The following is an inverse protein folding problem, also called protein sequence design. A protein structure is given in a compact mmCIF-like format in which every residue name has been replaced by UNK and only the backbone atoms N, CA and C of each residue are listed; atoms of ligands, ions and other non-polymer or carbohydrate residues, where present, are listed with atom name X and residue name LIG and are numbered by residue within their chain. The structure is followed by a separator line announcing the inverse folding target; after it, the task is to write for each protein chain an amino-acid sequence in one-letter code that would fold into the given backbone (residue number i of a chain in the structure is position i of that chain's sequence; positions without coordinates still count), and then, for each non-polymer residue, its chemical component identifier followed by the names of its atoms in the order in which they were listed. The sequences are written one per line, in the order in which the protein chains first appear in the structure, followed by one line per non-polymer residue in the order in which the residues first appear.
data_IF_631167075607
#
_entry.id   IF_631167075607
#
_cell.length_a   1.000
_cell.length_b   1.000
_cell.length_c   1.000
_cell.angle_alpha   90.00
_cell.angle_beta   90.00
_cell.angle_gamma   90.00
#
_symmetry.space_group_name_H-M   'P 1'
#
loop_
_entity.id
_entity.type
_entity.pdbx_description
1 polymer ?
#
# COMPACT_ATOMS: atom_id res chain seq x y z
N UNK A 1 -27.98 1.69 -8.44
CA UNK A 1 -26.92 1.40 -9.27
C UNK A 1 -26.22 2.24 -9.82
N UNK A 2 -24.93 2.83 -9.82
CA UNK A 2 -24.59 4.16 -10.37
C UNK A 2 -24.73 4.10 -11.84
N UNK A 3 -24.30 5.54 -12.78
CA UNK A 3 -24.79 5.62 -14.11
C UNK A 3 -23.11 5.19 -14.41
N UNK A 4 -23.51 4.39 -15.84
CA UNK A 4 -22.35 4.36 -16.58
C UNK A 4 -21.17 4.72 -16.70
N UNK A 5 -21.69 6.53 -16.89
CA UNK A 5 -20.85 7.54 -16.71
C UNK A 5 -19.84 8.02 -15.44
N UNK A 6 -20.79 7.53 -14.47
CA UNK A 6 -20.05 7.87 -13.09
C UNK A 6 -19.01 7.21 -12.90
N UNK A 7 -19.13 5.88 -13.60
CA UNK A 7 -17.31 4.76 -12.57
C UNK A 7 -16.41 5.43 -13.50
N UNK A 8 -16.55 5.29 -14.97
CA UNK A 8 -15.51 6.06 -16.13
C UNK A 8 -14.42 6.93 -15.20
N UNK A 9 -15.76 8.54 -14.95
CA UNK A 9 -14.91 9.64 -14.43
C UNK A 9 -14.50 9.38 -13.24
N UNK A 10 -14.61 8.78 -11.86
CA UNK A 10 -14.24 8.03 -10.96
C UNK A 10 -13.18 7.51 -11.44
N UNK A 11 -13.06 6.37 -12.00
CA UNK A 11 -11.57 5.91 -12.23
C UNK A 11 -10.83 6.75 -12.85
N UNK A 12 -11.02 7.52 -13.34
CA UNK A 12 -10.26 8.44 -14.51
C UNK A 12 -9.75 9.67 -13.16
N UNK A 13 -10.56 10.00 -12.62
CA UNK A 13 -10.33 10.88 -11.16
C UNK A 13 -9.54 10.39 -9.92
N UNK A 14 -9.53 9.11 -9.75
CA UNK A 14 -8.64 8.69 -9.06
C UNK A 14 -7.55 8.00 -9.36
N UNK A 15 -7.40 7.49 -10.86
CA UNK A 15 -6.26 7.25 -11.39
C UNK A 15 -5.38 8.80 -11.16
N UNK A 16 -5.76 9.80 -11.35
CA UNK A 16 -4.64 10.63 -11.27
C UNK A 16 -4.45 11.24 -12.74
N UNK A 17 -5.17 10.58 -13.74
CA UNK A 17 -4.91 10.76 -14.96
C UNK A 17 -5.42 12.05 -15.72
N UNK A 18 -4.92 13.53 -15.00
CA UNK A 18 -5.48 14.72 -16.01
C UNK A 18 -5.63 15.00 -17.13
N UNK A 19 -4.47 14.04 -17.65
CA UNK A 19 -4.94 14.01 -19.50
C UNK A 19 -6.22 13.61 -20.02
N UNK A 20 -6.20 12.20 -19.72
CA UNK A 20 -6.99 11.25 -19.59
C UNK A 20 -8.92 12.20 -19.25
N UNK A 21 -8.63 12.92 -17.99
CA UNK A 21 -9.55 13.69 -18.35
C UNK A 21 -10.07 14.24 -19.03
N UNK A 22 -8.98 15.24 -19.56
CA UNK A 22 -9.05 15.86 -20.61
C UNK A 22 -9.26 15.28 -21.84
N UNK A 23 -8.94 13.88 -22.44
CA UNK A 23 -9.47 13.37 -23.30
C UNK A 23 -10.98 13.34 -22.96
N UNK A 24 -11.70 12.72 -22.08
CA UNK A 24 -13.01 12.69 -21.87
C UNK A 24 -13.78 13.73 -22.11
N UNK A 25 -13.26 14.78 -22.17
CA UNK A 25 -14.05 16.08 -22.15
C UNK A 25 -14.11 16.50 -23.31
N UNK A 26 -13.10 15.81 -23.97
CA UNK A 26 -13.19 16.21 -25.87
C UNK A 26 -13.95 15.12 -26.59
N UNK A 27 -13.92 14.13 -25.99
CA UNK A 27 -14.81 12.75 -27.21
C UNK A 27 -16.69 13.08 -25.95
N UNK A 28 -16.83 13.44 -27.38
CA UNK A 28 -18.42 14.01 -26.43
C UNK A 28 -19.47 12.14 -25.94
N UNK A 29 -18.68 12.69 -25.12
CA UNK A 29 -19.65 11.77 -23.67
C UNK A 29 -20.70 13.01 -23.23
N UNK A 30 -21.90 13.00 -23.35
CA UNK A 30 -22.66 14.03 -22.85
C UNK A 30 -23.06 13.90 -21.89
N UNK A 31 -21.82 14.15 -20.65
CA UNK A 31 -22.46 14.53 -19.45
C UNK A 31 -23.08 15.74 -19.67
N UNK A 32 -24.27 16.26 -18.39
CA UNK A 32 -24.90 17.10 -18.68
C UNK A 32 -24.41 18.60 -18.23
N UNK A 33 -24.12 19.35 -19.42
CA UNK A 33 -23.37 20.67 -19.42
C UNK A 33 -23.17 21.54 -18.35
N UNK A 34 -24.03 21.23 -17.59
CA UNK A 34 -24.61 21.77 -16.15
C UNK A 34 -23.53 21.45 -14.87
N UNK A 35 -23.50 20.28 -15.12
CA UNK A 35 -22.45 19.46 -14.26
C UNK A 35 -21.23 19.84 -14.49
N UNK A 36 -20.58 19.84 -15.57
CA UNK A 36 -19.54 19.82 -16.34
C UNK A 36 -18.36 21.21 -15.93
N UNK A 37 -19.04 22.53 -15.85
CA UNK A 37 -18.21 24.14 -15.40
C UNK A 37 -18.04 24.18 -13.93
N UNK A 38 -18.85 23.41 -13.08
CA UNK A 38 -18.58 23.41 -11.73
C UNK A 38 -17.86 21.97 -11.18
N UNK A 39 -17.84 20.93 -11.61
CA UNK A 39 -17.45 19.88 -11.13
C UNK A 39 -15.80 19.63 -11.90
N UNK A 40 -15.69 20.15 -12.81
CA UNK A 40 -14.44 20.24 -13.45
C UNK A 40 -13.50 20.35 -12.61
N UNK A 41 -12.85 21.63 -12.07
CA UNK A 41 -12.04 21.99 -11.17
C UNK A 41 -11.90 21.37 -9.92
N UNK A 42 -13.15 20.48 -9.49
CA UNK A 42 -12.90 20.12 -8.00
C UNK A 42 -12.26 18.63 -8.65
N UNK A 43 -12.51 17.97 -9.91
CA UNK A 43 -12.60 16.82 -9.56
C UNK A 43 -10.77 16.76 -10.23
N UNK A 44 -10.54 17.68 -11.48
CA UNK A 44 -9.26 18.42 -12.03
C UNK A 44 -7.94 18.68 -10.59
N UNK A 45 -9.03 19.19 -9.31
CA UNK A 45 -8.00 19.34 -8.67
C UNK A 45 -7.94 18.08 -7.52
N UNK A 46 -9.24 17.14 -7.42
CA UNK A 46 -9.10 16.01 -6.84
C UNK A 46 -7.73 15.09 -7.83
N UNK A 47 -8.23 14.52 -9.19
CA UNK A 47 -7.07 13.55 -9.78
C UNK A 47 -5.38 14.76 -10.02
N UNK A 48 -5.60 15.84 -9.49
CA UNK A 48 -4.22 16.16 -9.24
C UNK A 48 -3.46 15.85 -8.04
N UNK A 49 -4.14 15.85 -7.34
CA UNK A 49 -4.33 15.11 -5.76
C UNK A 49 -3.94 13.45 -5.78
N UNK A 50 -4.36 12.56 -6.84
CA UNK A 50 -4.40 11.45 -7.15
C UNK A 50 -3.09 11.49 -7.66
N UNK A 51 -3.03 12.68 -8.72
CA UNK A 51 -1.87 12.47 -9.68
C UNK A 51 -0.45 12.06 -8.78
N UNK A 52 -0.62 13.63 -7.65
CA UNK A 52 0.93 13.60 -7.28
C UNK A 52 0.78 12.77 -5.97
N UNK A 53 0.55 11.26 -6.13
CA UNK A 53 -0.05 10.29 -4.98
C UNK A 53 0.74 9.61 -5.88
N UNK A 54 0.77 8.86 -7.20
CA UNK A 54 0.59 7.91 -8.09
C UNK A 54 1.97 8.24 -8.51
N UNK A 55 2.20 9.61 -9.10
CA UNK A 55 3.30 10.06 -9.28
C UNK A 55 4.84 10.26 -8.54
N UNK A 56 4.61 10.24 -7.04
CA UNK A 56 5.51 10.09 -5.84
C UNK A 56 6.04 8.79 -5.95
N UNK A 57 4.37 7.37 -6.10
CA UNK A 57 4.81 6.20 -6.42
C UNK A 57 5.48 5.97 -7.25
N UNK A 58 5.72 6.91 -8.85
CA UNK A 58 5.93 6.25 -9.62
C UNK A 58 7.87 6.61 -9.66
N UNK A 59 8.30 7.77 -9.08
CA UNK A 59 9.53 8.25 -9.55
C UNK A 59 10.32 7.39 -7.81
N UNK A 60 9.65 6.93 -7.22
CA UNK A 60 10.21 6.32 -5.69
C UNK A 60 11.42 5.08 -6.05
N UNK A 61 11.25 5.05 -7.23
CA UNK A 61 13.33 4.03 -7.49
C UNK A 61 13.94 4.75 -6.98
N UNK A 62 14.59 6.14 -7.23
CA UNK A 62 15.12 7.16 -6.13
C UNK A 62 14.85 7.87 -5.00
N UNK A 63 13.23 7.37 -3.92
CA UNK A 63 12.77 7.94 -2.74
C UNK A 63 11.91 9.32 -3.10
N UNK A 64 10.79 8.83 -2.10
CA UNK A 64 10.11 10.29 -2.28
C UNK A 64 10.42 10.74 -0.56
N UNK A 65 11.19 12.24 -0.10
CA UNK A 65 11.68 12.58 0.67
C UNK A 65 10.44 13.37 1.18
N UNK A 66 10.47 13.30 2.54
CA UNK A 66 9.79 13.88 3.91
C UNK A 66 9.29 15.28 3.27
N UNK A 67 10.22 15.72 3.10
CA UNK A 67 10.39 17.46 2.27
C UNK A 67 9.33 17.75 1.05
N UNK A 68 9.02 16.45 0.76
CA UNK A 68 8.61 16.65 -1.28
C UNK A 68 6.83 16.30 -0.55
N UNK A 69 6.78 15.33 -0.11
CA UNK A 69 5.56 15.09 0.66
C UNK A 69 4.93 16.35 1.33
N UNK A 70 5.44 17.14 2.00
CA UNK A 70 5.37 18.07 2.76
C UNK A 70 5.11 19.23 2.19
N UNK A 71 6.20 19.38 1.25
CA UNK A 71 5.99 20.44 0.60
C UNK A 71 4.98 20.32 -0.75
N UNK A 72 4.14 19.10 -0.76
CA UNK A 72 3.49 18.86 -1.94
C UNK A 72 2.32 19.36 -1.40
N UNK A 73 1.98 18.86 -0.02
CA UNK A 73 0.71 18.93 0.64
C UNK A 73 0.83 20.19 1.34
N UNK A 74 1.90 20.83 1.11
CA UNK A 74 1.52 22.79 1.15
C UNK A 74 1.28 23.65 0.18
N UNK A 75 1.60 22.82 -1.11
CA UNK A 75 0.48 24.28 -2.09
C UNK A 75 -0.12 24.39 -1.86
N UNK A 76 -0.83 25.79 -2.11
CA UNK A 76 -1.80 26.33 -1.53
C UNK A 76 -3.00 25.90 -2.26
N UNK A 77 -2.77 25.73 -3.82
CA UNK A 77 -4.46 25.18 -3.84
C UNK A 77 -4.82 23.22 -3.23
N UNK A 78 -3.86 22.76 -3.19
CA UNK A 78 -3.96 21.98 -1.96
C UNK A 78 -4.74 21.62 -0.97
N UNK A 79 -3.70 22.76 -0.25
CA UNK A 79 -3.99 23.03 0.88
C UNK A 79 -5.40 23.81 1.16
N UNK A 80 -6.25 24.57 0.32
CA UNK A 80 -7.11 25.27 0.44
C UNK A 80 -8.32 24.12 -0.63
N UNK A 81 -7.55 23.28 -0.74
CA UNK A 81 -8.79 22.26 -1.24
C UNK A 81 -9.52 21.25 0.20
N UNK A 82 -8.21 20.81 0.78
CA UNK A 82 -8.49 20.23 2.40
C UNK A 82 -9.15 20.97 3.35
N UNK A 83 -8.75 22.34 3.12
CA UNK A 83 -9.62 23.26 3.99
C UNK A 83 -11.21 23.54 3.92
N UNK A 84 -11.48 23.61 2.30
CA UNK A 84 -12.79 24.30 2.29
C UNK A 84 -13.75 22.87 1.56
N UNK A 85 -13.26 21.49 1.95
CA UNK A 85 -13.86 20.29 1.04
C UNK A 85 -14.53 19.48 2.33
N UNK A 86 -15.73 19.11 2.57
CA UNK A 86 -16.52 18.60 3.12
C UNK A 86 -16.43 16.87 2.93
N UNK A 87 -15.99 16.60 1.57
CA UNK A 87 -15.74 15.49 0.79
C UNK A 87 -15.11 13.90 1.98
N UNK A 88 -15.92 13.44 2.86
CA UNK A 88 -15.99 12.44 3.63
C UNK A 88 -15.38 11.26 2.98
N UNK A 89 -15.93 10.84 1.59
CA UNK A 89 -15.22 10.00 0.45
C UNK A 89 -14.08 10.60 0.08
N UNK A 90 -13.66 11.31 -0.24
CA UNK A 90 -12.29 11.46 -0.56
C UNK A 90 -11.35 11.11 0.72
N UNK A 91 -11.62 11.75 1.97
CA UNK A 91 -10.58 11.26 2.74
C UNK A 91 -10.30 9.81 2.66
N UNK A 92 -11.62 8.88 2.62
CA UNK A 92 -12.00 7.77 2.76
C UNK A 92 -11.08 7.15 1.73
N UNK A 93 -10.68 7.52 0.47
CA UNK A 93 -10.43 7.12 -0.93
C UNK A 93 -8.95 7.07 -0.78
N UNK A 94 -8.18 8.43 -0.19
CA UNK A 94 -7.18 8.77 0.44
C UNK A 94 -6.17 7.71 1.03
N UNK A 95 -7.20 7.90 2.20
CA UNK A 95 -6.72 6.58 3.04
C UNK A 95 -6.29 5.02 2.78
N UNK A 96 -7.54 4.73 1.82
CA UNK A 96 -7.43 3.41 1.45
C UNK A 96 -5.97 3.55 0.40
N UNK A 97 -5.57 4.26 -0.03
CA UNK A 97 -4.45 4.68 -1.51
C UNK A 97 -3.05 4.76 -0.56
N UNK A 98 -2.96 5.59 0.63
CA UNK A 98 -2.17 6.05 1.60
C UNK A 98 -1.67 4.63 2.55
N UNK A 99 -2.98 3.92 2.53
CA UNK A 99 -2.74 2.92 3.77
C UNK A 99 -2.29 1.24 2.70
N UNK A 100 -2.77 1.28 1.51
CA UNK A 100 -2.26 0.23 0.45
C UNK A 100 -0.70 0.74 0.38
N UNK A 101 0.03 2.06 0.02
CA UNK A 101 1.55 2.25 -0.15
C UNK A 101 2.19 1.93 0.96
N UNK A 102 1.64 2.06 2.53
CA UNK A 102 2.54 1.76 3.43
C UNK A 102 2.47 0.95 4.01
N UNK A 103 1.73 -0.46 2.94
CA UNK A 103 1.97 -1.72 3.49
C UNK A 103 2.53 -2.57 2.57
N UNK A 104 3.24 -2.29 1.68
CA UNK A 104 4.46 -2.68 1.00
C UNK A 104 5.56 -3.24 0.96
N UNK A 105 6.38 -2.64 2.59
CA UNK A 105 7.27 -3.16 3.15
C UNK A 105 8.63 -3.21 1.82
N UNK A 106 8.75 -2.49 1.68
CA UNK A 106 10.45 -2.75 0.60
C UNK A 106 10.69 -0.91 0.56
N UNK A 107 12.24 -1.16 0.67
CA UNK A 107 12.40 0.68 0.80
C UNK A 107 12.91 1.17 -0.48
N UNK A 108 11.85 0.66 -1.73
CA UNK A 108 11.82 1.35 -3.12
C UNK A 108 10.60 1.79 -2.79
N UNK A 109 9.80 1.40 -1.74
CA UNK A 109 7.85 1.86 -1.98
C UNK A 109 7.56 2.84 -0.40
N UNK A 110 8.44 3.00 1.25
CA UNK A 110 7.94 2.89 1.72
C UNK A 110 7.69 4.15 2.02
N UNK A 111 7.57 5.36 1.21
CA UNK A 111 8.28 6.66 1.08
C UNK A 111 7.13 7.69 1.22
N UNK A 112 6.02 7.35 1.03
CA UNK A 112 4.78 8.04 1.28
C UNK A 112 4.06 7.25 2.70
N UNK A 113 5.07 8.09 4.32
CA UNK A 113 4.50 7.49 5.36
C UNK A 113 3.26 8.43 5.84
N UNK A 114 2.45 7.34 6.74
CA UNK A 114 1.44 7.62 7.28
C UNK A 114 1.64 9.12 7.95
N UNK A 115 3.11 8.64 8.61
CA UNK A 115 3.39 9.67 9.13
C UNK A 115 3.89 10.66 8.92
N UNK A 116 4.06 11.18 7.81
CA UNK A 116 4.66 12.46 6.96
C UNK A 116 3.10 13.20 6.69
N UNK A 117 2.32 12.16 6.01
CA UNK A 117 0.91 13.23 5.89
C UNK A 117 0.17 13.66 7.48
N UNK A 118 0.35 13.03 8.32
CA UNK A 118 0.01 13.43 9.46
C UNK A 118 0.77 14.29 10.16
N UNK A 119 2.03 14.86 9.77
CA UNK A 119 2.56 15.23 9.96
C UNK A 119 2.40 16.96 9.64
N UNK A 120 1.27 16.93 8.38
CA UNK A 120 0.75 18.33 7.87
C UNK A 120 -0.18 18.66 8.53
N UNK A 121 -0.80 19.66 9.31
CA UNK A 121 -1.30 20.59 10.03
C UNK A 121 -2.81 20.35 9.41
N UNK A 122 -2.77 20.86 7.76
CA UNK A 122 -4.19 21.21 7.81
C UNK A 122 -4.93 19.80 7.13
N UNK A 123 -3.90 18.56 6.64
CA UNK A 123 -4.31 17.22 6.49
C UNK A 123 -4.81 16.66 7.46
N UNK A 124 -4.00 16.96 8.90
CA UNK A 124 -3.80 16.85 10.46
C UNK A 124 -5.91 17.12 10.61
N UNK A 125 -5.59 18.09 10.91
CA UNK A 125 -6.93 19.24 10.96
C UNK A 125 -8.50 18.62 10.45
N UNK A 126 -8.20 18.00 8.58
CA UNK A 126 -9.32 17.81 7.85
C UNK A 126 -9.76 16.21 8.84
N UNK A 127 -8.54 15.18 8.89
CA UNK A 127 -8.82 14.48 9.27
C UNK A 127 -9.72 14.06 10.78
N UNK A 128 -9.65 14.81 11.42
CA UNK A 128 -10.31 15.36 12.93
C UNK A 128 -11.27 15.68 12.89
N UNK A 129 -11.59 16.64 11.95
CA UNK A 129 -12.89 16.97 11.56
C UNK A 129 -13.77 15.92 10.90
N UNK A 130 -13.74 15.14 10.32
CA UNK A 130 -14.12 14.26 10.12
C UNK A 130 -14.34 12.76 10.82
N UNK A 131 -13.45 12.44 11.85
CA UNK A 131 -12.83 11.84 12.42
C UNK A 131 -14.58 11.11 13.21
N UNK A 132 -15.83 11.85 13.32
CA UNK A 132 -17.26 11.01 13.81
C UNK A 132 -17.69 10.44 12.44
N UNK A 133 -17.25 10.76 11.21
CA UNK A 133 -18.12 10.49 9.81
C UNK A 133 -18.38 8.79 9.99
N UNK A 134 -19.26 8.53 9.47
CA UNK A 134 -19.37 6.69 9.05
C UNK A 134 -18.32 6.13 8.71
N UNK A 135 -17.68 5.48 8.87
CA UNK A 135 -16.83 4.36 8.15
C UNK A 135 -15.26 5.01 8.35
N UNK A 136 -14.84 6.58 9.08
CA UNK A 136 -13.77 7.09 8.77
C UNK A 136 -12.89 6.78 10.00
N UNK A 137 -13.16 6.39 11.22
CA UNK A 137 -12.67 6.16 12.06
C UNK A 137 -11.89 4.75 12.02
N UNK A 138 -12.50 3.60 11.41
CA UNK A 138 -12.06 2.89 11.07
C UNK A 138 -10.76 2.72 10.22
N UNK A 139 -10.89 3.32 8.46
CA UNK A 139 -9.95 3.86 7.92
C UNK A 139 -8.88 4.51 8.40
N UNK A 140 -9.51 5.28 9.35
CA UNK A 140 -8.04 6.18 9.81
C UNK A 140 -6.81 5.29 11.27
N UNK A 141 -7.93 4.58 11.98
CA UNK A 141 -7.43 3.73 13.01
C UNK A 141 -6.39 2.74 12.06
N UNK A 142 -7.11 2.56 10.58
CA UNK A 142 -6.09 0.89 10.03
C UNK A 142 -4.51 2.08 9.17
N UNK A 143 -4.91 3.07 9.46
CA UNK A 143 -3.73 4.24 8.62
C UNK A 143 -3.14 4.62 9.60
N UNK A 144 -3.08 4.86 10.58
CA UNK A 144 -2.26 4.89 11.72
C UNK A 144 -1.37 3.53 11.98
N UNK A 145 -2.27 2.61 12.42
CA UNK A 145 -1.91 0.96 12.28
C UNK A 145 -0.51 0.57 11.85
N UNK A 146 -0.97 1.65 10.30
CA UNK A 146 0.40 1.28 9.23
C UNK A 146 1.38 2.38 9.77
N UNK A 147 1.17 3.74 10.51
CA UNK A 147 2.28 4.54 10.79
C UNK A 147 3.39 3.79 11.83
N UNK A 148 2.47 3.48 12.85
CA UNK A 148 3.04 2.92 13.63
C UNK A 148 3.85 1.29 13.67
N UNK A 149 3.35 0.42 12.51
CA UNK A 149 4.10 -0.64 11.68
C UNK A 149 4.96 -0.61 11.14
N UNK A 150 5.20 0.85 9.78
CA UNK A 150 6.18 1.29 10.40
C UNK A 150 7.61 2.01 10.84
N UNK A 151 6.81 2.70 11.66
CA UNK A 151 7.78 3.33 12.63
C UNK A 151 8.77 2.59 13.70
N UNK A 152 7.83 1.04 13.77
CA UNK A 152 8.60 0.17 14.62
C UNK A 152 9.40 -0.82 13.54
N UNK A 153 9.42 -0.66 12.05
CA UNK A 153 9.80 -1.45 11.28
C UNK A 153 11.71 -1.04 10.58
N UNK A 154 12.33 -1.45 10.95
CA UNK A 154 14.12 -1.09 10.99
C UNK A 154 14.12 -1.39 9.37
N UNK A 155 13.49 -1.34 8.34
CA UNK A 155 13.75 -1.74 6.87
C UNK A 155 13.07 -0.90 6.06
N UNK A 156 12.30 0.39 7.09
CA UNK A 156 11.20 1.59 6.49
C UNK A 156 12.05 2.96 7.30
N UNK A 157 12.65 2.36 8.23
CA UNK A 157 13.41 3.74 9.04
C UNK A 157 13.81 4.00 9.86
N UNK A 158 15.30 4.98 9.75
CA UNK A 158 16.19 5.31 10.32
C UNK A 158 16.42 5.14 11.89
N UNK A 159 17.12 4.45 12.59
CA UNK A 159 17.11 5.10 13.94
C UNK A 159 16.62 6.78 14.48
N UNK A 160 17.34 7.61 13.99
CA UNK A 160 17.57 9.33 14.21
C UNK A 160 16.03 9.62 13.84
N UNK A 161 14.90 9.16 13.09
CA UNK A 161 13.76 9.35 12.95
C UNK A 161 12.37 8.73 13.90
N UNK A 162 12.73 7.55 14.21
CA UNK A 162 12.14 7.30 15.37
C UNK A 162 11.59 8.35 16.40
N UNK A 163 12.19 8.82 17.36
CA UNK A 163 11.64 9.82 18.16
C UNK A 163 10.50 11.04 17.22
N UNK A 164 11.30 11.88 16.17
CA UNK A 164 10.62 12.44 15.16
C UNK A 164 9.23 12.01 14.92
N UNK A 165 8.63 10.92 14.48
CA UNK A 165 7.89 10.32 14.08
C UNK A 165 6.88 9.83 15.13
N UNK A 166 7.64 9.21 16.23
CA UNK A 166 6.48 9.08 17.06
C UNK A 166 5.68 10.05 17.86
N UNK A 167 6.21 11.18 18.11
CA UNK A 167 5.75 12.57 18.38
C UNK A 167 4.36 13.21 17.92
N UNK A 168 4.63 12.37 16.13
CA UNK A 168 3.57 12.70 15.34
C UNK A 168 2.32 12.19 15.25
N UNK A 169 2.70 10.87 15.37
CA UNK A 169 1.91 9.44 15.83
C UNK A 169 0.91 9.65 17.22
N UNK A 170 1.55 10.55 18.58
CA UNK A 170 1.46 10.50 19.68
C UNK A 170 0.02 10.87 19.75
N UNK A 171 -0.28 11.97 18.76
CA UNK A 171 -1.42 12.70 18.69
C UNK A 171 -2.74 11.87 18.05
N UNK A 172 -2.98 10.44 17.65
CA UNK A 172 -3.63 9.71 17.23
C UNK A 172 -3.44 8.23 17.97
N UNK A 173 -3.11 8.56 19.29
CA UNK A 173 -3.05 6.85 20.01
C UNK A 173 -4.07 6.39 20.59
N UNK A 174 -5.29 7.41 20.48
CA UNK A 174 -6.78 6.97 21.22
C UNK A 174 -7.26 6.57 20.04
N UNK A 175 -6.81 6.10 18.78
CA UNK A 175 -7.36 5.20 17.67
C UNK A 175 -7.14 4.13 17.30
N UNK A 176 -5.59 3.52 18.60
CA UNK A 176 -5.09 2.49 18.11
C UNK A 176 -5.15 1.40 19.10
N UNK A 177 -5.03 0.20 19.32
CA UNK A 177 -4.52 -0.41 20.77
C UNK A 177 -3.27 -0.59 21.12
N UNK A 178 -2.53 0.50 21.79
CA UNK A 178 -1.21 -0.31 21.66
C UNK A 178 -0.37 -1.46 21.97
N UNK A 179 -1.33 -2.25 23.07
CA UNK A 179 -0.80 -3.40 23.37
C UNK A 179 -0.64 -4.75 21.96
N UNK A 180 -1.49 -3.84 20.66
CA UNK A 180 -1.75 -4.97 19.62
C UNK A 180 -0.28 -4.60 18.54
N UNK A 181 0.34 -3.06 19.10
CA UNK A 181 0.90 -2.39 17.90
C UNK A 181 2.33 -3.36 18.44
N UNK A 182 2.21 -2.76 19.52
CA UNK A 182 3.77 -3.98 20.26
C UNK A 182 3.81 -5.11 19.73
N UNK A 183 2.69 -5.67 20.35
CA UNK A 183 2.85 -7.38 19.46
C UNK A 183 3.10 -7.38 17.97
N UNK A 184 2.74 -6.71 17.26
CA UNK A 184 3.13 -6.84 15.96
C UNK A 184 4.25 -6.40 15.66
N UNK A 185 4.86 -5.50 16.13
CA UNK A 185 6.36 -5.07 15.80
C UNK A 185 7.21 -5.94 16.22
N UNK A 186 7.27 -6.83 17.26
CA UNK A 186 8.10 -7.79 18.48
C UNK A 186 7.87 -8.83 17.30
N UNK A 187 6.58 -9.15 16.36
CA UNK A 187 6.24 -10.81 16.12
C UNK A 187 7.22 -10.50 14.64
N UNK A 188 7.09 -8.96 14.06
CA UNK A 188 8.07 -8.75 12.44
C UNK A 188 9.40 -8.44 13.25
N UNK A 189 9.96 -8.39 13.78
CA UNK A 189 11.42 -8.38 14.24
C UNK A 189 11.56 -9.83 14.57
N UNK A 190 11.04 -10.52 15.04
CA UNK A 190 11.70 -12.73 14.85
C UNK A 190 11.46 -12.79 13.64
N UNK A 191 10.12 -12.65 12.86
CA UNK A 191 10.62 -13.14 11.45
C UNK A 191 11.53 -12.34 11.13
N UNK A 192 12.48 -11.42 10.86
CA UNK A 192 13.56 -10.87 10.07
C UNK A 192 14.64 -11.28 10.76
N UNK A 193 14.82 -11.92 12.31
CA UNK A 193 15.77 -12.67 13.30
C UNK A 193 15.91 -13.63 12.51
N UNK A 194 14.78 -14.57 12.19
CA UNK A 194 15.00 -16.35 11.45
C UNK A 194 15.33 -16.14 10.19
N UNK A 195 15.17 -15.05 9.35
CA UNK A 195 15.84 -15.77 8.20
C UNK A 195 17.25 -15.72 7.86
N UNK A 196 18.02 -14.71 9.14
CA UNK A 196 19.69 -14.76 8.69
C UNK A 196 20.68 -15.79 10.02
N UNK A 197 21.54 -17.23 9.99
CA UNK A 197 21.38 -17.88 11.01
C UNK A 197 22.27 -16.82 12.10
N UNK A 198 22.52 -15.40 12.08
CA UNK A 198 23.59 -14.72 12.74
C UNK A 198 22.11 -13.99 13.63
N UNK A 199 21.65 -13.79 13.58
CA UNK A 199 20.46 -13.30 14.59
C UNK A 199 20.40 -11.49 13.99
N UNK A 200 19.31 -10.75 14.71
CA UNK A 200 18.62 -9.38 13.82
C UNK A 200 19.55 -8.63 14.73
N UNK A 201 20.00 -8.77 16.05
CA UNK A 201 20.91 -7.88 16.80
C UNK A 201 22.41 -7.44 16.36
N UNK A 202 22.56 -8.21 15.55
CA UNK A 202 23.99 -8.32 15.10
C UNK A 202 24.50 -7.72 14.57
N UNK A 203 23.37 -6.87 13.93
CA UNK A 203 24.10 -5.62 12.87
C UNK A 203 23.84 -4.24 13.82
N UNK A 204 24.46 -3.37 13.67
CA UNK A 204 24.78 -2.12 14.66
C UNK A 204 23.71 -1.84 14.39
N UNK A 205 23.18 -1.44 12.74
CA UNK A 205 22.34 -0.46 12.29
C UNK A 205 20.29 -1.14 13.09
N UNK A 206 20.02 -2.23 13.13
CA UNK A 206 18.84 -2.87 13.98
C UNK A 206 18.94 -2.94 15.63
N UNK A 207 20.35 -2.69 16.01
CA UNK A 207 20.39 -2.40 17.18
C UNK A 207 20.28 -1.14 17.65
N UNK A 208 20.97 -0.16 17.02
CA UNK A 208 20.46 1.59 17.34
C UNK A 208 18.50 1.35 16.67
N UNK A 209 18.51 1.40 16.19
CA UNK A 209 16.76 1.28 15.59
C UNK A 209 16.02 0.55 16.98
N UNK A 210 16.23 -0.18 17.90
CA UNK A 210 15.71 -0.93 18.38
C UNK A 210 15.90 -0.30 19.74
N UNK A 211 17.02 0.24 19.78
CA UNK A 211 17.38 1.18 21.19
C UNK A 211 16.51 2.50 21.65
N UNK A 212 16.12 2.84 20.30
CA UNK A 212 15.23 4.04 19.87
C UNK A 212 13.87 3.67 19.85
N UNK A 213 13.17 2.39 19.64
CA UNK A 213 11.92 2.18 19.50
C UNK A 213 11.28 1.52 20.78
N UNK A 214 12.18 0.72 21.41
CA UNK A 214 11.82 -0.15 22.33
C UNK A 214 11.58 1.31 23.79
N UNK A 215 11.62 2.23 23.67
CA UNK A 215 11.45 3.29 24.75
C UNK A 215 10.12 4.00 24.33
N UNK A 216 9.95 3.88 23.29
CA UNK A 216 8.69 4.34 22.50
C UNK A 216 7.19 3.20 22.72
N UNK A 217 7.66 2.23 22.30
CA UNK A 217 6.77 1.07 22.81
C UNK A 217 6.34 0.85 24.36
N UNK A 218 7.76 0.94 25.36
CA UNK A 218 7.22 1.24 26.76
C UNK A 218 6.50 2.21 27.06
N UNK A 219 6.85 3.32 26.44
CA UNK A 219 5.61 4.42 26.46
C UNK A 219 4.58 4.87 26.22
N UNK A 220 4.11 3.97 25.24
CA UNK A 220 2.60 3.79 24.54
C UNK A 220 2.22 2.27 25.60
N UNK A 221 2.75 1.89 26.29
CA UNK A 221 2.04 0.32 26.65
C UNK A 221 2.78 0.27 28.20
N UNK A 222 3.82 -0.52 28.81
CA UNK A 222 4.37 -0.46 29.89
C UNK A 222 6.26 -1.65 29.37
N UNK A 223 6.84 -1.17 30.43
CA UNK A 223 8.18 -1.63 30.40
C UNK A 223 7.67 -3.48 30.63
N UNK A 224 7.08 -3.77 31.79
CA UNK A 224 6.87 -5.11 31.74
C UNK A 224 5.73 -5.46 30.69
N UNK A 225 5.03 -4.82 30.01
CA UNK A 225 4.61 -5.43 28.98
C UNK A 225 4.86 -5.92 27.73
N UNK A 226 5.98 -4.61 27.51
CA UNK A 226 7.25 -5.11 26.78
C UNK A 226 8.08 -6.43 27.21
N UNK A 227 8.53 -6.11 28.17
CA UNK A 227 9.30 -7.40 28.11
C UNK A 227 8.76 -8.69 27.95
N UNK A 228 7.43 -8.64 28.17
CA UNK A 228 6.54 -10.20 28.28
C UNK A 228 6.73 -10.80 26.65
N UNK A 229 6.16 -9.93 25.76
CA UNK A 229 6.20 -10.04 24.47
C UNK A 229 7.41 -10.36 23.58
N UNK A 230 8.46 -9.09 24.07
CA UNK A 230 9.91 -9.74 23.45
C UNK A 230 10.42 -11.13 23.78
N UNK A 231 10.42 -11.30 25.08
CA UNK A 231 10.84 -12.79 25.69
C UNK A 231 9.84 -13.68 24.44
N UNK A 232 8.66 -13.62 24.11
CA UNK A 232 7.69 -14.50 23.46
C UNK A 232 7.69 -14.74 22.00
N UNK A 233 8.24 -13.55 21.87
CA UNK A 233 8.57 -13.26 20.01
C UNK A 233 9.76 -13.33 19.91
N UNK A 234 10.92 -12.48 20.38
CA UNK A 234 12.22 -12.41 19.65
C UNK A 234 13.05 -13.95 20.16
N UNK A 235 13.73 -14.24 19.18
CA UNK A 235 14.91 -14.82 19.60
C UNK A 235 15.75 -14.98 21.15
N UNK A 236 16.08 -15.72 21.90
CA UNK A 236 16.49 -15.57 23.35
C UNK A 236 17.65 -15.08 23.19
N UNK A 237 18.49 -15.14 22.34
CA UNK A 237 19.87 -14.55 21.81
C UNK A 237 19.70 -12.92 21.73
N UNK A 238 18.79 -12.67 21.47
CA UNK A 238 18.32 -10.94 21.03
C UNK A 238 17.59 -10.55 22.24
N UNK A 239 16.27 -10.99 22.80
CA UNK A 239 16.18 -10.51 23.95
C UNK A 239 16.89 -10.37 25.18
N UNK A 240 18.11 -11.82 25.30
CA UNK A 240 19.14 -11.42 26.38
C UNK A 240 19.97 -9.91 25.90
N UNK A 241 19.56 -9.90 25.08
CA UNK A 241 20.89 -8.66 24.66
C UNK A 241 19.94 -7.24 25.37
N UNK A 242 18.58 -7.07 25.02
CA UNK A 242 18.18 -5.97 25.53
C UNK A 242 18.04 -5.96 26.88
N UNK A 243 17.63 -7.31 27.47
CA UNK A 243 17.93 -7.59 29.08
C UNK A 243 19.41 -6.77 29.58
N UNK A 244 20.22 -7.67 29.41
CA UNK A 244 22.02 -7.12 29.60
C UNK A 244 21.86 -5.57 29.28
N UNK A 245 21.52 -4.99 28.37
CA UNK A 245 21.72 -3.53 27.91
C UNK A 245 21.01 -2.39 28.75
N UNK A 246 19.68 -3.27 29.68
CA UNK A 246 19.29 -2.69 30.42
C UNK A 246 17.89 -1.80 29.78
N UNK A 247 17.54 -2.45 28.89
CA UNK A 247 16.13 -1.99 28.14
C UNK A 247 14.70 -2.62 28.70
N UNK A 248 15.14 -3.96 29.04
CA UNK A 248 13.81 -4.62 28.87
C UNK A 248 14.01 -5.38 30.87
N UNK A 249 13.04 -6.42 31.06
CA UNK A 249 13.22 -6.45 32.25
C UNK A 249 13.08 -8.42 31.97
N UNK A 250 13.68 -9.11 33.01
CA UNK A 250 14.07 -10.74 32.68
C UNK A 250 12.58 -11.47 33.12
N UNK A 251 12.16 -12.43 32.43
CA UNK A 251 11.34 -13.24 32.44
C UNK A 251 11.45 -14.73 31.93
N UNK A 252 10.73 -15.30 32.80
CA UNK A 252 11.25 -17.02 33.01
C UNK A 252 10.60 -17.41 31.13
N UNK A 253 10.79 -18.43 30.99
CA UNK A 253 10.53 -19.63 30.01
C UNK A 253 9.38 -20.40 29.62
N UNK A 254 8.38 -20.75 28.75
CA UNK A 254 7.88 -21.58 28.59
C UNK A 254 8.13 -22.49 27.47
N UNK A 255 8.19 -24.33 27.11
CA UNK A 255 8.45 -25.04 26.72
C UNK A 255 7.57 -25.38 25.13
N UNK A 256 7.61 -25.73 24.21
CA UNK A 256 7.71 -26.81 23.13
C UNK A 256 7.75 -26.03 21.66
N UNK A 257 7.85 -26.87 20.94
CA UNK A 257 8.36 -28.43 20.21
C UNK A 257 7.75 -28.48 18.35
N UNK A 258 8.51 -29.10 17.63
CA UNK A 258 9.19 -28.55 16.18
C UNK A 258 7.80 -29.22 15.00
N UNK A 259 8.59 -28.26 13.88
CA UNK A 259 8.18 -28.16 12.84
C UNK A 259 8.78 -29.29 11.56
N UNK A 260 8.25 -29.62 9.95
CA UNK A 260 8.86 -30.48 9.31
C UNK A 260 8.79 -29.27 8.07
N UNK A 261 9.93 -29.75 6.87
CA UNK A 261 10.30 -29.07 6.06
C UNK A 261 9.52 -28.56 5.05
N UNK A 262 8.36 -29.62 4.46
CA UNK A 262 7.96 -29.37 3.28
C UNK A 262 6.55 -28.96 3.12
N UNK A 263 5.74 -29.67 4.08
CA UNK A 263 4.71 -28.63 4.73
C UNK A 263 4.82 -27.38 5.15
N UNK A 264 5.93 -27.05 5.67
CA UNK A 264 6.48 -25.76 5.65
C UNK A 264 6.26 -24.69 4.21
N UNK A 265 7.18 -25.37 2.91
CA UNK A 265 7.26 -24.14 2.10
C UNK A 265 5.72 -24.29 1.48
N UNK A 266 5.05 -25.31 1.20
CA UNK A 266 3.31 -24.86 0.70
C UNK A 266 2.34 -24.39 1.27
N UNK A 267 2.55 -24.43 2.35
CA UNK A 267 2.09 -23.79 3.89
C UNK A 267 2.38 -22.46 4.06
N UNK A 268 3.57 -22.35 4.34
CA UNK A 268 4.37 -20.80 3.88
C UNK A 268 3.84 -19.76 3.11
N UNK A 269 3.79 -20.47 1.79
CA UNK A 269 3.22 -19.71 0.36
C UNK A 269 2.00 -19.70 0.76
N UNK A 270 0.68 -20.55 1.35
CA UNK A 270 -0.45 -20.83 1.44
C UNK A 270 -1.03 -19.30 2.51
N UNK A 271 0.10 -19.56 3.48
CA UNK A 271 0.03 -18.45 4.72
C UNK A 271 0.57 -17.37 4.30
N UNK A 272 1.14 -16.83 3.53
CA UNK A 272 2.28 -15.85 3.34
C UNK A 272 1.15 -15.13 3.02
N UNK A 273 0.92 -14.11 3.63
CA UNK A 273 0.64 -12.36 3.21
C UNK A 273 1.06 -11.92 1.76
N UNK A 274 2.17 -12.33 1.44
CA UNK A 274 2.80 -11.37 0.18
C UNK A 274 3.97 -12.70 -0.68
N UNK A 275 3.26 -13.57 -1.28
CA UNK A 275 3.92 -14.23 -2.07
C UNK A 275 4.53 -13.15 -3.44
N UNK A 276 5.76 -13.10 -3.40
CA UNK A 276 6.96 -11.89 -4.68
C UNK A 276 7.20 -13.04 -5.84
N UNK A 277 7.02 -12.69 -6.93
CA UNK A 277 7.91 -13.54 -7.89
C UNK A 277 8.97 -14.66 -7.22
N UNK A 278 9.99 -14.26 -6.54
CA UNK A 278 10.94 -15.45 -6.03
C UNK A 278 10.53 -16.58 -5.61
N UNK A 279 9.12 -16.28 -5.21
CA UNK A 279 8.33 -17.63 -4.05
C UNK A 279 7.71 -18.37 -5.66
N UNK A 280 6.88 -18.42 -6.07
CA UNK A 280 6.61 -18.46 -7.08
C UNK A 280 7.30 -18.91 -8.61
N UNK A 281 8.84 -18.59 -8.79
CA UNK A 281 9.38 -18.98 -9.93
C UNK A 281 10.20 -20.62 -9.62
N UNK A 282 10.23 -20.87 -8.43
CA UNK A 282 10.92 -22.03 -8.30
C UNK A 282 9.82 -23.05 -8.76
N UNK A 283 8.13 -22.62 -8.13
CA UNK A 283 6.78 -23.46 -8.37
C UNK A 283 6.58 -23.60 -9.86
N UNK A 284 6.81 -22.44 -10.26
CA UNK A 284 6.91 -22.70 -11.78
C UNK A 284 7.64 -23.19 -12.82
N UNK A 285 9.31 -23.59 -12.75
CA UNK A 285 10.02 -24.19 -13.08
C UNK A 285 9.97 -25.78 -12.54
N UNK A 286 9.51 -26.10 -11.30
CA UNK A 286 9.56 -27.34 -10.69
C UNK A 286 8.29 -28.14 -11.56
N UNK A 287 7.04 -27.20 -11.05
CA UNK A 287 5.85 -27.90 -12.11
C UNK A 287 5.82 -27.49 -13.25
N UNK A 288 6.30 -26.73 -14.25
CA UNK A 288 6.03 -26.44 -15.48
C UNK A 288 5.05 -26.18 -15.80
N UNK A 289 4.11 -26.98 -16.60
CA UNK A 289 2.71 -26.31 -17.09
C UNK A 289 1.98 -26.06 -15.93
N UNK A 290 1.72 -27.25 -15.15
CA UNK A 290 0.65 -26.74 -13.99
C UNK A 290 1.12 -25.85 -13.08
N UNK A 291 2.09 -25.30 -13.04
CA UNK A 291 2.95 -24.36 -12.05
C UNK A 291 2.26 -22.83 -12.67
N UNK A 292 2.67 -22.68 -13.98
CA UNK A 292 2.37 -21.73 -14.99
C UNK A 292 0.70 -21.49 -15.13
N UNK A 293 -0.06 -22.21 -15.18
CA UNK A 293 -1.21 -22.30 -15.10
C UNK A 293 -1.84 -22.21 -13.28
N UNK A 294 -1.09 -22.14 -12.25
CA UNK A 294 -1.94 -22.02 -10.97
C UNK A 294 -1.19 -20.73 -11.08
N UNK A 295 -0.25 -20.24 -11.20
CA UNK A 295 0.31 -18.95 -11.69
C UNK A 295 -0.75 -17.98 -12.18
N UNK A 296 -1.10 -18.49 -13.47
CA UNK A 296 -2.26 -17.55 -14.30
C UNK A 296 -3.63 -17.29 -13.06
N UNK A 297 -4.01 -18.37 -12.49
CA UNK A 297 -5.26 -18.14 -11.80
C UNK A 297 -5.02 -17.53 -10.48
N UNK A 298 -3.84 -17.47 -10.37
CA UNK A 298 -3.75 -16.80 -8.37
C UNK A 298 -3.44 -15.53 -9.05
N UNK A 299 -3.43 -14.96 -10.27
CA UNK A 299 -3.46 -13.54 -10.60
C UNK A 299 -4.82 -13.10 -10.19
N UNK A 300 -6.45 -13.73 -10.88
CA UNK A 300 -6.97 -13.52 -10.75
C UNK A 300 -7.71 -13.49 -8.86
N UNK A 301 -7.17 -14.28 -8.18
CA UNK A 301 -7.71 -14.55 -6.98
C UNK A 301 -6.76 -13.37 -6.22
N UNK A 302 -5.93 -12.99 -6.56
CA UNK A 302 -4.44 -11.44 -6.08
C UNK A 302 -5.35 -10.86 -6.14
N UNK A 303 -6.19 -10.44 -7.94
CA UNK A 303 -6.93 -8.93 -7.48
C UNK A 303 -8.46 -8.74 -7.04
N UNK A 304 -9.20 -10.10 -6.85
CA UNK A 304 -10.06 -10.21 -5.82
C UNK A 304 -9.64 -9.85 -4.23
N UNK A 305 -8.20 -10.34 -3.58
CA UNK A 305 -8.16 -10.05 -2.11
C UNK A 305 -7.12 -8.75 -2.49
N UNK A 306 -7.12 -7.63 -3.60
CA UNK A 306 -6.50 -6.50 -3.17
C UNK A 306 -4.81 -6.72 -3.52
N UNK A 307 -4.39 -7.78 -3.84
CA UNK A 307 -2.91 -8.12 -3.69
C UNK A 307 -2.06 -7.79 -5.51
N UNK A 308 -2.54 -6.52 -5.68
CA UNK A 308 -2.28 -5.94 -6.72
C UNK A 308 -0.62 -6.17 -7.56
N UNK A 309 0.31 -5.80 -6.13
CA UNK A 309 1.67 -5.94 -6.14
C UNK A 309 2.25 -6.97 -6.85
N UNK A 310 1.50 -8.59 -6.73
CA UNK A 310 1.58 -9.72 -6.97
C UNK A 310 1.36 -10.19 -8.61
N UNK A 311 1.12 -9.03 -8.97
CA UNK A 311 0.81 -9.13 -10.60
C UNK A 311 1.52 -8.92 -11.08
N UNK A 312 1.77 -7.50 -10.77
CA UNK A 312 3.10 -6.19 -11.43
C UNK A 312 4.18 -7.14 -10.96
N UNK A 313 4.59 -7.59 -9.79
CA UNK A 313 6.24 -7.74 -9.47
C UNK A 313 6.26 -9.46 -10.46
N UNK A 314 5.34 -10.37 -11.08
CA UNK A 314 5.19 -11.14 -12.11
C UNK A 314 5.51 -10.80 -13.46
N UNK A 315 4.57 -9.89 -13.61
CA UNK A 315 4.52 -8.30 -14.77
C UNK A 315 5.89 -7.98 -15.40
N UNK A 316 6.10 -7.66 -14.60
CA UNK A 316 7.59 -7.11 -14.37
C UNK A 316 8.93 -8.09 -14.62
N UNK A 317 8.53 -9.12 -14.15
CA UNK A 317 9.78 -10.37 -14.15
C UNK A 317 9.52 -10.84 -16.20
N UNK A 318 8.33 -11.25 -16.05
CA UNK A 318 8.15 -11.13 -17.63
C UNK A 318 8.84 -10.30 -18.57
N UNK A 319 8.66 -9.00 -18.72
CA UNK A 319 9.57 -8.12 -19.30
C UNK A 319 11.06 -8.12 -19.28
N UNK A 320 11.31 -8.77 -18.26
CA UNK A 320 13.12 -8.74 -18.32
C UNK A 320 13.46 -10.42 -18.31
N UNK A 321 12.67 -11.36 -17.71
CA UNK A 321 13.12 -12.65 -17.84
C UNK A 321 12.56 -13.61 -18.68
N UNK A 322 11.25 -13.68 -19.39
CA UNK A 322 10.21 -13.82 -19.73
C UNK A 322 9.47 -14.43 -18.88
N UNK A 323 8.26 -15.37 -19.88
CA UNK A 323 7.06 -15.49 -19.16
C UNK A 323 6.34 -16.67 -18.11
N UNK A 324 5.99 -16.72 -16.75
CA UNK A 324 6.52 -17.69 -15.71
C UNK A 324 4.86 -18.18 -15.55
N UNK A 325 3.92 -17.60 -16.20
CA UNK A 325 2.14 -17.38 -15.95
C UNK A 325 1.60 -18.38 -17.40
N UNK A 326 0.42 -19.10 -17.55
CA UNK A 326 -0.59 -18.91 -18.67
C UNK A 326 -1.57 -17.91 -19.06
N UNK A 327 -1.19 -17.11 -20.30
CA UNK A 327 -1.77 -15.72 -20.26
C UNK A 327 -3.40 -15.82 -20.76
N UNK A 328 -3.70 -17.13 -21.37
CA UNK A 328 -5.26 -17.48 -21.20
C UNK A 328 -5.57 -17.62 -20.00
N UNK A 329 -5.23 -18.57 -18.94
CA UNK A 329 -5.53 -18.68 -17.56
C UNK A 329 -6.02 -17.36 -16.93
N UNK A 330 -4.61 -16.60 -17.10
CA UNK A 330 -4.55 -15.23 -16.41
C UNK A 330 -5.54 -14.57 -16.39
N UNK A 331 -6.03 -14.66 -18.02
CA UNK A 331 -6.79 -13.27 -18.70
C UNK A 331 -8.55 -13.49 -18.58
N UNK A 332 -8.71 -15.01 -18.47
CA UNK A 332 -9.67 -15.18 -17.85
C UNK A 332 -10.32 -15.01 -16.35
N UNK A 333 -9.37 -15.41 -15.69
CA UNK A 333 -9.19 -14.94 -13.79
C UNK A 333 -9.39 -13.58 -13.72
N UNK A 334 -8.52 -12.59 -14.39
CA UNK A 334 -8.71 -11.28 -14.23
C UNK A 334 -9.56 -10.67 -14.67
N UNK A 335 -10.20 -11.09 -15.65
CA UNK A 335 -11.47 -10.42 -16.65
C UNK A 335 -12.98 -10.97 -15.77
N UNK A 336 -13.02 -12.30 -14.98
CA UNK A 336 -13.96 -12.42 -14.12
C UNK A 336 -13.68 -11.54 -12.92
N UNK A 337 -12.66 -11.16 -12.43
CA UNK A 337 -12.21 -10.50 -10.96
C UNK A 337 -12.60 -8.82 -11.28
N UNK A 338 -12.10 -8.29 -12.87
CA UNK A 338 -12.45 -6.75 -13.01
C UNK A 338 -13.73 -6.71 -13.02
N UNK A 339 -14.86 -8.15 -13.59
CA UNK A 339 -16.33 -7.92 -13.73
C UNK A 339 -16.95 -8.41 -12.12
N UNK A 340 -16.59 -8.62 -11.46
CA UNK A 340 -16.98 -8.76 -10.17
C UNK A 340 -16.53 -7.03 -9.42
N UNK A 341 -15.57 -6.23 -9.32
CA UNK A 341 -15.21 -5.43 -9.09
C UNK A 341 -15.95 -4.07 -9.37
N UNK A 342 -16.26 -4.13 -11.07
CA UNK A 342 -17.19 -3.25 -11.74
C UNK A 342 -18.80 -3.74 -11.15
N UNK A 343 -18.93 -4.88 -10.67
CA UNK A 343 -20.92 -4.90 -10.28
C UNK A 343 -20.74 -4.23 -9.01
N UNK A 344 -19.63 -4.13 -8.34
CA UNK A 344 -19.47 -3.62 -7.21
C UNK A 344 -18.97 -1.82 -6.70
N UNK A 345 -18.46 -1.10 -8.07
CA UNK A 345 -18.30 -0.15 -7.88
C UNK A 345 -16.96 -0.24 -6.74
N UNK A 346 -16.30 -1.06 -6.98
CA UNK A 346 -14.48 -1.18 -6.06
C UNK A 346 -14.07 -0.55 -6.42
N UNK A 347 -13.72 0.73 -7.00
CA UNK A 347 -13.21 1.23 -7.55
C UNK A 347 -11.70 1.44 -7.25
N UNK A 348 -10.90 0.93 -6.28
CA UNK A 348 -10.01 0.64 -5.40
C UNK A 348 -9.57 -0.58 -6.59
N UNK A 349 -9.54 -1.50 -6.61
CA UNK A 349 -9.51 -2.76 -7.35
C UNK A 349 -9.44 -2.22 -8.86
N UNK A 350 -10.50 -1.73 -9.61
CA UNK A 350 -10.62 -1.28 -10.99
C UNK A 350 -9.19 -0.29 -11.26
N UNK A 351 -8.68 1.15 -10.06
CA UNK A 351 -7.59 1.30 -11.01
C UNK A 351 -6.57 0.51 -10.61
N UNK A 352 -6.54 -0.22 -10.04
CA UNK A 352 -5.21 -1.16 -10.01
C UNK A 352 -5.32 -1.80 -11.04
N UNK A 353 -6.12 -2.58 -11.96
CA UNK A 353 -6.58 -3.17 -12.66
C UNK A 353 -6.68 -2.39 -14.36
N UNK A 354 -6.57 -1.20 -14.36
CA UNK A 354 -5.80 -0.31 -15.60
C UNK A 354 -4.68 -0.26 -15.25
N UNK A 355 -3.89 -0.40 -14.30
CA UNK A 355 -2.23 -0.55 -14.62
C UNK A 355 -1.85 -2.40 -15.40
N UNK A 356 -2.44 -3.09 -15.23
CA UNK A 356 -2.28 -4.25 -16.38
C UNK A 356 -2.61 -4.31 -18.03
N UNK A 357 -1.29 -5.30 -18.52
CA UNK A 357 -1.25 -5.15 -19.78
C UNK A 357 -2.64 -5.49 -20.50
N UNK A 358 -2.34 -5.03 -22.08
CA UNK A 358 -4.00 -5.29 -22.84
C UNK A 358 -4.28 -6.82 -22.95
N UNK A 359 -3.15 -7.54 -23.47
CA UNK A 359 -2.79 -9.16 -23.67
C UNK A 359 -3.05 -9.83 -22.20
N UNK A 360 -3.75 -9.30 -21.20
CA UNK A 360 -4.01 -9.82 -20.10
C UNK A 360 -5.79 -9.29 -19.51
N UNK A 361 -6.18 -8.42 -20.55
CA UNK A 361 -7.55 -7.79 -20.04
C UNK A 361 -8.23 -8.02 -21.56
N UNK A 362 -9.55 -8.37 -20.77
CA UNK A 362 -10.73 -8.87 -21.88
C UNK A 362 -11.09 -7.48 -21.56
N UNK A 363 -11.06 -6.32 -22.56
CA UNK A 363 -11.88 -5.37 -22.81
C UNK A 363 -13.37 -5.00 -23.60
N UNK A 364 -13.45 -6.66 -24.51
CA UNK A 364 -14.76 -6.87 -25.18
C UNK A 364 -15.68 -7.73 -24.05
N UNK A 365 -15.15 -8.42 -22.63
CA UNK A 365 -16.33 -8.70 -21.87
C UNK A 365 -17.40 -8.08 -21.47
N UNK A 366 -18.42 -8.28 -21.61
CA UNK A 366 -19.76 -7.75 -21.31
C UNK A 366 -19.79 -7.34 -19.84
N UNK A 367 -20.17 -5.94 -19.46
CA UNK A 367 -20.72 -5.67 -18.14
C UNK A 367 -19.15 -4.69 -18.08
N UNK A 368 -18.15 -4.73 -18.78
CA UNK A 368 -17.10 -3.86 -18.38
C UNK A 368 -16.60 -2.62 -19.01
N UNK A 369 -17.78 -1.97 -19.85
CA UNK A 369 -18.20 -0.80 -20.60
C UNK A 369 -17.28 0.15 -20.23
N UNK A 370 -17.63 0.39 -18.92
CA UNK A 370 -17.66 1.89 -17.77
C UNK A 370 -15.85 1.99 -17.82
N UNK A 371 -15.16 0.45 -17.43
CA UNK A 371 -14.02 0.42 -17.40
C UNK A 371 -12.99 0.38 -18.45
N UNK A 372 -13.59 -0.58 -19.58
CA UNK A 372 -13.04 -0.47 -20.94
C UNK A 372 -13.12 0.83 -21.53
N UNK A 373 -13.92 1.98 -21.48
CA UNK A 373 -13.68 3.38 -21.69
C UNK A 373 -12.41 4.24 -20.91
N UNK A 374 -12.65 3.84 -19.61
CA UNK A 374 -11.34 4.64 -18.65
C UNK A 374 -10.08 3.75 -18.82
N UNK A 375 -10.28 2.61 -19.15
CA UNK A 375 -8.52 1.84 -20.07
C UNK A 375 -8.19 2.73 -20.57
N UNK A 376 -8.84 2.56 -21.89
CA UNK A 376 -8.72 3.29 -23.40
C UNK A 376 -8.15 4.51 -23.15
N UNK A 377 -8.89 5.46 -22.70
CA UNK A 377 -8.36 7.16 -22.35
C UNK A 377 -7.00 6.79 -21.45
N UNK A 378 -7.01 6.03 -20.25
CA UNK A 378 -5.82 6.18 -19.80
C UNK A 378 -4.59 5.82 -20.63
N UNK A 379 -4.64 4.45 -21.19
CA UNK A 379 -3.68 4.35 -22.31
C UNK A 379 -3.72 5.09 -23.70
N UNK A 380 -4.33 6.11 -23.65
CA UNK A 380 -4.17 6.89 -25.11
C UNK A 380 -3.50 8.42 -24.95
N UNK A 381 -3.58 8.66 -23.16
CA UNK A 381 -2.94 9.86 -22.21
C UNK A 381 -1.96 9.52 -22.06
N UNK A 382 -1.04 7.75 -21.57
CA UNK A 382 0.06 7.16 -21.64
C UNK A 382 0.60 7.27 -23.27
N UNK A 383 -0.21 7.08 -24.32
CA UNK A 383 0.83 7.71 -25.50
C UNK A 383 1.27 8.88 -25.67
N UNK A 384 0.47 9.88 -25.75
CA UNK A 384 0.62 11.01 -25.78
C UNK A 384 1.60 11.58 -25.17
N UNK A 385 1.85 11.36 -23.86
CA UNK A 385 2.99 12.02 -23.32
C UNK A 385 4.78 11.58 -23.76
N UNK A 386 4.49 10.77 -24.75
CA UNK A 386 5.90 10.22 -25.46
C UNK A 386 6.51 11.37 -26.69
N UNK A 387 5.11 12.07 -27.20
CA UNK A 387 5.96 13.46 -28.12
C UNK A 387 6.67 14.49 -27.04
N UNK A 388 8.17 14.19 -27.21
CA UNK A 388 9.12 14.82 -26.62
C UNK A 388 8.51 16.43 -26.65
N UNK A 389 8.90 17.29 -26.11
CA UNK A 389 9.28 19.07 -26.18
C UNK A 389 10.22 18.84 -26.41
N UNK A 390 10.47 18.49 -28.12
CA UNK A 390 11.67 19.29 -28.33
C UNK A 390 10.88 20.24 -29.33
N UNK A 391 11.77 21.47 -29.46
CA UNK A 391 11.31 22.40 -29.82
C UNK A 391 10.33 23.08 -29.29
N UNK A 392 11.15 24.48 -28.03
CA UNK A 392 12.20 25.57 -28.17
C UNK A 392 13.54 26.24 -28.06
#
# INVERSE_FOLDING_TARGET
MMNQDALTLELLVKTGNTSALQLLNGEEIVFEKALVDKMQDRHMAEAAIYHGINSMWEQAEGGIHEDLMSQWFSIPQIAEYFKAEPSVEMLHNLLDVLHAGTNANMETYAQITAVTVFGVPHVAQAFKDKMNAIGMKEKLTKFVEAGYNMLFCPESLDNRRVEHFSGILEGWTDLVDPETIVDNALMDWKEHSDMDDEGYFRQDYNKKFAYEAIPVMINMTSRAYVSQRAKAHLADSDYQTLVKDGLLDKVAAKKGAPTGKFGKAMATFEADRSPYYFDVKPLAEALGKKGSEFIGRKMGEWLEQGRVRHINAILEYEKKQGRIYDTAVAREGLTAAIGKACAKADTGRLIHALKLPEDVVDLEAPGLESFATAYRLTKQAEGNTLAPLMEY
#
